data_IF_242767660748
#
_entry.id   IF_242767660748
#
_cell.length_a   1.000
_cell.length_b   1.000
_cell.length_c   1.000
_cell.angle_alpha   90.00
_cell.angle_beta   90.00
_cell.angle_gamma   90.00
#
_symmetry.space_group_name_H-M   'P 1'
#
loop_
_entity.id
_entity.type
_entity.pdbx_description
1 polymer ?
#
# COMPACT_ATOMS: atom_id res chain seq x y z
N UNK A 1 -9.43 12.33 -16.21
CA UNK A 1 -9.83 12.39 -17.68
C UNK A 1 -11.04 12.86 -17.49
N UNK A 2 -11.07 14.22 -18.80
CA UNK A 2 -12.43 15.29 -19.00
C UNK A 2 -13.10 14.64 -19.06
N UNK A 3 -14.78 13.95 -18.39
CA UNK A 3 -16.16 13.97 -18.34
C UNK A 3 -16.80 14.98 -19.23
N UNK A 4 -16.55 15.23 -20.54
CA UNK A 4 -17.07 15.90 -21.32
C UNK A 4 -18.37 15.19 -21.79
N UNK A 5 -19.62 15.44 -21.37
CA UNK A 5 -20.60 15.53 -21.35
C UNK A 5 -21.77 16.12 -22.76
N UNK A 6 -20.88 16.85 -22.99
CA UNK A 6 -21.58 17.71 -24.43
C UNK A 6 -21.51 17.58 -25.75
N UNK A 7 -22.14 17.93 -26.62
CA UNK A 7 -22.89 17.69 -28.22
C UNK A 7 -21.12 17.27 -28.80
N UNK A 8 -21.02 15.94 -29.07
CA UNK A 8 -19.94 15.74 -29.71
C UNK A 8 -19.60 16.28 -31.00
N UNK A 9 -20.30 16.41 -31.76
CA UNK A 9 -20.46 17.68 -33.11
C UNK A 9 -20.28 18.92 -32.45
N UNK A 10 -20.80 19.76 -32.13
CA UNK A 10 -20.57 21.27 -31.70
C UNK A 10 -18.98 21.19 -30.73
N UNK A 11 -18.70 20.26 -29.90
CA UNK A 11 -17.44 20.21 -29.28
C UNK A 11 -16.54 20.35 -30.36
N UNK A 12 -16.64 19.27 -31.23
CA UNK A 12 -15.79 19.06 -32.20
C UNK A 12 -15.58 20.40 -33.76
N UNK A 13 -16.56 20.97 -33.64
CA UNK A 13 -16.78 22.28 -34.33
C UNK A 13 -15.70 23.34 -33.55
N UNK A 14 -16.25 23.41 -32.28
CA UNK A 14 -15.60 24.76 -31.94
C UNK A 14 -13.94 24.76 -31.57
N UNK A 15 -13.60 22.82 -30.81
CA UNK A 15 -12.27 22.53 -31.14
C UNK A 15 -11.64 22.96 -32.83
N UNK A 16 -12.17 22.89 -33.99
CA UNK A 16 -11.81 22.95 -35.24
C UNK A 16 -11.29 24.78 -35.23
N UNK A 17 -12.53 24.90 -35.04
CA UNK A 17 -12.58 27.12 -34.95
C UNK A 17 -11.04 27.28 -34.23
N UNK A 18 -10.90 26.21 -32.89
CA UNK A 18 -9.94 27.25 -31.77
C UNK A 18 -8.82 26.92 -32.28
N UNK A 19 -8.48 25.54 -32.86
CA UNK A 19 -7.47 25.04 -33.11
C UNK A 19 -6.49 25.85 -34.83
N UNK A 20 -7.60 26.73 -35.61
CA UNK A 20 -6.97 27.55 -36.28
C UNK A 20 -6.43 28.92 -35.37
N UNK A 21 -6.77 29.31 -34.46
CA UNK A 21 -6.07 30.31 -33.45
C UNK A 21 -4.58 29.29 -33.02
N UNK A 22 -4.07 28.45 -33.55
CA UNK A 22 -3.13 27.94 -32.70
C UNK A 22 -3.13 27.81 -31.11
N UNK A 23 -3.97 27.78 -30.61
CA UNK A 23 -4.79 27.25 -28.92
C UNK A 23 -4.17 25.92 -29.05
N UNK A 24 -3.12 25.85 -28.22
CA UNK A 24 -2.65 24.13 -28.08
C UNK A 24 -3.52 23.54 -27.44
N UNK A 25 -4.26 22.49 -27.08
CA UNK A 25 -5.05 21.89 -26.19
C UNK A 25 -3.90 20.82 -25.51
N UNK A 26 -3.73 20.59 -24.72
CA UNK A 26 -2.91 19.51 -24.00
C UNK A 26 -4.01 18.44 -23.02
N UNK A 27 -4.66 17.25 -23.37
CA UNK A 27 -4.15 16.46 -24.71
C UNK A 27 -4.69 17.09 -25.83
N UNK A 28 -3.61 16.10 -26.65
CA UNK A 28 -4.61 16.66 -27.98
C UNK A 28 -5.84 16.54 -28.26
N UNK A 29 -6.44 17.46 -29.31
CA UNK A 29 -7.74 17.20 -30.02
C UNK A 29 -8.32 15.88 -30.26
N UNK A 30 -9.72 15.22 -30.11
CA UNK A 30 -10.53 14.28 -30.93
C UNK A 30 -8.98 12.78 -30.83
N UNK A 31 -8.11 12.88 -29.87
CA UNK A 31 -7.59 11.68 -29.87
C UNK A 31 -8.04 10.53 -29.17
N UNK A 32 -9.00 10.59 -28.34
CA UNK A 32 -9.65 9.75 -27.82
C UNK A 32 -11.03 10.39 -27.29
N UNK A 33 -12.37 9.41 -27.58
CA UNK A 33 -13.74 9.91 -27.02
C UNK A 33 -13.90 9.92 -26.01
N UNK A 34 -14.19 10.99 -25.64
CA UNK A 34 -14.67 11.44 -24.07
C UNK A 34 -15.69 10.00 -23.97
N UNK A 35 -15.50 9.71 -22.38
CA UNK A 35 -15.63 8.98 -22.10
C UNK A 35 -15.73 7.15 -22.77
N UNK A 36 -14.76 7.14 -23.23
CA UNK A 36 -14.60 5.77 -24.22
C UNK A 36 -14.35 4.50 -23.18
N UNK A 37 -13.42 4.86 -21.80
CA UNK A 37 -13.29 3.94 -20.93
C UNK A 37 -14.50 4.43 -19.50
N UNK A 38 -15.31 2.92 -19.66
CA UNK A 38 -16.25 3.44 -18.57
C UNK A 38 -15.72 2.68 -16.99
N UNK A 39 -15.89 2.85 -16.31
CA UNK A 39 -15.39 1.64 -14.72
C UNK A 39 -17.04 0.40 -14.94
N UNK A 40 -16.55 -0.81 -15.05
CA UNK A 40 -17.86 -1.62 -14.70
C UNK A 40 -17.96 -1.44 -13.31
N UNK A 41 -19.33 -1.44 -12.97
CA UNK A 41 -20.19 -1.61 -12.07
C UNK A 41 -19.98 -3.01 -11.17
N UNK A 42 -18.80 -2.99 -10.45
CA UNK A 42 -18.55 -4.39 -9.65
C UNK A 42 -19.29 -4.82 -8.78
N UNK A 43 -19.70 -5.81 -8.06
CA UNK A 43 -20.69 -6.52 -7.18
C UNK A 43 -19.74 -7.24 -6.31
N UNK A 44 -19.90 -7.36 -4.96
CA UNK A 44 -18.85 -7.73 -3.85
C UNK A 44 -18.66 -9.69 -4.38
N UNK A 45 -17.85 -10.05 -3.95
CA UNK A 45 -16.42 -9.69 -3.74
C UNK A 45 -15.51 -9.22 -4.60
N UNK A 46 -15.71 -8.82 -5.71
CA UNK A 46 -15.05 -8.04 -6.70
C UNK A 46 -15.00 -6.28 -6.63
N UNK A 47 -15.46 -5.81 -5.53
CA UNK A 47 -15.18 -4.77 -5.11
C UNK A 47 -13.79 -4.55 -5.26
N UNK A 48 -13.14 -5.70 -4.53
CA UNK A 48 -11.91 -5.59 -3.72
C UNK A 48 -10.92 -5.55 -4.81
N UNK A 49 -11.07 -5.64 -6.04
CA UNK A 49 -10.24 -5.86 -7.27
C UNK A 49 -10.01 -4.27 -7.11
N UNK A 50 -11.18 -3.24 -7.49
CA UNK A 50 -10.78 -1.97 -7.15
C UNK A 50 -10.07 -1.51 -6.32
N UNK A 51 -10.50 -2.28 -4.98
CA UNK A 51 -9.83 -1.26 -3.60
C UNK A 51 -8.00 -1.43 -4.09
N UNK A 52 -7.79 -2.36 -4.18
CA UNK A 52 -6.32 -2.78 -4.64
C UNK A 52 -5.46 -2.40 -5.86
N UNK A 53 -6.73 -2.41 -7.37
CA UNK A 53 -6.04 -1.84 -8.47
C UNK A 53 -6.27 -0.49 -8.97
N UNK A 54 -6.67 -0.03 -8.41
CA UNK A 54 -7.11 1.69 -8.46
C UNK A 54 -6.72 2.90 -7.94
N UNK A 55 -5.14 3.21 -8.26
CA UNK A 55 -4.61 4.40 -7.39
C UNK A 55 -5.89 5.36 -7.07
N UNK A 56 -6.81 5.38 -7.21
CA UNK A 56 -7.54 6.55 -7.30
C UNK A 56 -8.77 5.98 -6.36
N UNK A 57 -9.29 4.91 -6.00
CA UNK A 57 -9.81 4.21 -5.25
C UNK A 57 -9.85 4.55 -4.07
N UNK A 58 -10.67 5.21 -3.05
CA UNK A 58 -10.64 5.01 -1.57
C UNK A 58 -11.25 3.26 -1.20
N UNK A 59 -10.26 3.08 -0.34
CA UNK A 59 -10.97 1.64 0.66
C UNK A 59 -11.74 2.00 1.34
N UNK A 60 -12.89 1.87 0.80
CA UNK A 60 -14.68 2.34 2.04
C UNK A 60 -14.21 1.67 3.65
N UNK A 61 -13.75 0.65 3.85
CA UNK A 61 -13.53 0.46 4.96
C UNK A 61 -12.46 1.33 5.91
N UNK A 62 -11.30 1.72 5.21
CA UNK A 62 -9.95 2.53 5.86
C UNK A 62 -10.00 3.89 5.83
N UNK A 63 -11.23 4.05 4.61
CA UNK A 63 -11.18 5.78 4.28
C UNK A 63 -9.60 6.48 3.79
N UNK A 64 -8.52 5.72 2.99
CA UNK A 64 -7.53 5.74 2.92
C UNK A 64 -7.25 5.53 1.79
N UNK A 65 -6.73 6.48 0.51
CA UNK A 65 -6.03 5.95 -0.65
C UNK A 65 -4.70 5.02 -0.81
N UNK A 66 -5.16 4.09 -1.03
CA UNK A 66 -4.19 2.85 -1.27
C UNK A 66 -4.21 1.66 -1.27
N UNK A 67 -2.92 0.87 -1.35
CA UNK A 67 -3.05 -0.65 -1.11
C UNK A 67 -2.66 -1.18 0.52
N UNK A 68 -1.92 -0.12 0.85
CA UNK A 68 -1.42 0.47 2.69
C UNK A 68 -1.71 1.27 3.24
N UNK A 69 -1.08 1.55 4.33
CA UNK A 69 -0.99 2.55 5.26
C UNK A 69 -0.35 3.80 4.72
N UNK A 70 -0.88 5.35 5.40
CA UNK A 70 0.59 6.05 5.51
C UNK A 70 1.38 5.81 5.86
N UNK A 71 1.85 4.40 6.93
CA UNK A 71 3.19 3.92 7.47
C UNK A 71 4.40 4.95 7.85
N UNK A 72 5.34 4.98 7.49
CA UNK A 72 6.27 5.95 7.63
C UNK A 72 6.21 7.13 6.98
N UNK A 73 5.21 7.70 6.41
CA UNK A 73 5.11 9.14 5.58
C UNK A 73 4.87 10.03 5.94
N UNK A 74 3.86 9.42 7.34
CA UNK A 74 3.35 10.48 8.50
C UNK A 74 3.68 10.28 9.67
N UNK A 75 5.07 9.57 9.86
CA UNK A 75 5.42 9.22 11.21
C UNK A 75 6.38 9.83 11.78
N UNK A 76 6.60 11.26 11.23
CA UNK A 76 6.93 13.00 11.95
C UNK A 76 5.53 13.66 12.53
N UNK A 77 4.53 13.17 12.45
CA UNK A 77 3.24 13.39 13.11
C UNK A 77 2.71 12.54 13.84
N UNK A 78 2.41 10.99 13.23
CA UNK A 78 1.76 10.14 13.90
C UNK A 78 2.61 9.12 15.13
N UNK A 79 3.87 9.02 14.76
CA UNK A 79 4.55 8.42 15.63
C UNK A 79 4.31 6.52 15.77
N UNK A 80 3.61 6.88 14.42
CA UNK A 80 3.17 4.89 14.34
C UNK A 80 4.48 4.16 14.47
N UNK A 81 5.84 4.48 13.73
CA UNK A 81 6.73 3.39 13.85
C UNK A 81 7.84 4.31 15.21
N UNK A 82 7.68 3.90 16.48
CA UNK A 82 8.37 4.43 17.56
C UNK A 82 10.32 4.31 16.91
N UNK A 83 10.88 5.55 17.42
CA UNK A 83 12.75 4.29 17.95
C UNK A 83 12.44 3.38 18.32
N UNK A 84 13.68 2.25 18.00
CA UNK A 84 13.85 0.89 18.59
C UNK A 84 12.99 -0.41 17.43
N UNK A 85 12.07 0.53 17.29
CA UNK A 85 10.65 -0.62 16.15
C UNK A 85 11.92 -0.76 14.32
N UNK A 86 11.40 -1.64 14.40
CA UNK A 86 11.81 -2.08 12.63
C UNK A 86 9.59 -2.28 12.27
N UNK A 87 9.54 -1.61 11.19
CA UNK A 87 8.34 -1.48 10.19
C UNK A 87 8.59 -2.39 9.28
N UNK A 88 7.55 -3.62 9.04
CA UNK A 88 7.65 -4.38 7.98
C UNK A 88 7.09 -3.94 6.72
N UNK A 89 6.79 -3.94 5.39
CA UNK A 89 5.94 -3.61 4.35
C UNK A 89 6.39 -5.34 3.14
N UNK A 90 5.59 -5.95 3.44
CA UNK A 90 5.63 -7.07 2.83
C UNK A 90 4.84 -7.03 1.27
N UNK A 91 5.34 -6.35 0.31
CA UNK A 91 4.18 -6.41 -0.76
C UNK A 91 4.20 -7.56 -1.79
N UNK A 92 2.94 -8.04 -2.18
CA UNK A 92 2.86 -9.11 -2.95
C UNK A 92 2.32 -8.18 -4.59
N UNK A 93 2.75 -9.27 -5.38
CA UNK A 93 2.41 -8.74 -7.09
C UNK A 93 2.97 -7.76 -7.52
N UNK A 94 4.10 -7.41 -6.83
CA UNK A 94 4.50 -6.24 -8.16
C UNK A 94 5.77 -6.44 -8.86
N UNK A 95 6.34 -6.28 -9.92
CA UNK A 95 5.80 -4.25 -10.13
C UNK A 95 4.15 -4.64 -11.30
N UNK A 96 3.56 -5.28 -10.97
CA UNK A 96 2.49 -5.44 -11.86
C UNK A 96 2.36 -6.95 -12.12
N UNK A 97 2.78 -8.15 -11.73
CA UNK A 97 2.65 -9.56 -12.07
C UNK A 97 1.11 -9.73 -11.40
N UNK A 98 0.56 -8.72 -10.28
CA UNK A 98 -0.70 -9.59 -9.37
C UNK A 98 -0.29 -10.46 -8.97
N UNK A 99 -1.26 -10.57 -7.48
CA UNK A 99 -1.51 -11.62 -6.57
C UNK A 99 -2.99 -12.12 -6.29
N UNK A 100 -3.20 -13.34 -6.24
CA UNK A 100 -4.40 -13.80 -5.18
C UNK A 100 -4.57 -13.57 -4.36
N UNK A 101 -5.49 -13.76 -3.16
CA UNK A 101 -6.19 -13.83 -1.75
C UNK A 101 -6.00 -15.02 -1.37
N UNK A 102 -5.33 -16.40 -1.59
CA UNK A 102 -5.00 -17.18 -1.50
C UNK A 102 -3.25 -17.18 -1.23
N UNK A 103 -2.53 -16.32 -1.54
CA UNK A 103 -1.37 -16.07 -1.97
C UNK A 103 -1.10 -15.45 -0.46
N UNK A 104 -1.58 -14.16 -0.23
CA UNK A 104 -1.93 -13.78 0.64
C UNK A 104 -2.01 -14.56 1.87
N UNK A 105 -3.06 -15.02 1.71
CA UNK A 105 -3.47 -15.76 2.87
C UNK A 105 -2.37 -16.83 3.35
N UNK A 106 -1.61 -17.50 2.63
CA UNK A 106 -0.02 -18.61 2.37
C UNK A 106 0.89 -17.34 3.21
N UNK A 107 0.95 -16.30 3.15
CA UNK A 107 2.33 -15.44 3.97
C UNK A 107 1.57 -14.96 4.86
N UNK A 108 0.03 -14.60 5.07
CA UNK A 108 -0.10 -14.20 6.48
C UNK A 108 -0.26 -15.16 7.65
N UNK A 109 -0.36 -16.38 6.74
CA UNK A 109 -0.52 -17.16 7.78
C UNK A 109 1.08 -17.92 8.35
N UNK A 110 1.68 -18.06 7.37
CA UNK A 110 3.37 -18.06 7.87
C UNK A 110 4.01 -16.81 8.99
N UNK A 111 3.22 -15.65 8.85
CA UNK A 111 4.00 -14.64 9.35
C UNK A 111 2.98 -14.65 10.81
N UNK A 112 1.91 -14.95 11.04
CA UNK A 112 0.98 -15.04 11.43
C UNK A 112 1.65 -16.72 13.05
N UNK A 113 2.42 -17.72 12.58
CA UNK A 113 2.56 -18.48 12.93
C UNK A 113 3.66 -18.15 13.42
N UNK A 114 4.79 -16.92 13.19
CA UNK A 114 5.94 -16.68 13.80
C UNK A 114 5.06 -15.38 15.21
N UNK A 115 4.20 -15.19 15.46
CA UNK A 115 3.68 -14.38 16.52
C UNK A 115 3.37 -13.01 15.48
N UNK A 116 3.55 -12.81 14.49
CA UNK A 116 3.43 -11.14 14.15
C UNK A 116 1.90 -10.79 14.49
N UNK A 117 2.18 -9.29 14.60
CA UNK A 117 0.63 -8.66 15.11
C UNK A 117 0.32 -7.47 13.86
N UNK A 118 -0.71 -7.96 12.63
CA UNK A 118 -1.15 -7.50 11.67
C UNK A 118 -1.40 -5.66 11.94
N UNK A 119 -0.74 -4.75 11.41
CA UNK A 119 -1.39 -3.26 11.53
C UNK A 119 -2.86 -3.12 11.08
N UNK A 120 -3.43 -2.85 12.39
CA UNK A 120 -5.58 -3.17 12.00
C UNK A 120 -5.47 -2.15 11.35
N UNK A 121 -5.22 -0.59 10.54
CA UNK A 121 -5.14 0.19 9.92
C UNK A 121 -5.58 -0.04 8.52
N UNK A 122 -4.54 -1.54 8.14
CA UNK A 122 -4.08 -2.33 6.77
C UNK A 122 -5.76 -3.02 6.02
N UNK A 123 -5.46 -2.48 4.71
CA UNK A 123 -6.50 -2.97 4.25
C UNK A 123 -6.57 -4.41 4.07
N UNK A 124 -5.82 -5.05 4.24
CA UNK A 124 -5.43 -6.69 4.02
C UNK A 124 -6.10 -6.95 5.63
N UNK A 125 -5.44 -6.68 6.66
CA UNK A 125 -5.92 -7.13 8.07
C UNK A 125 -7.47 -7.04 8.04
N UNK A 126 -7.86 -5.66 7.45
CA UNK A 126 -9.53 -5.89 7.30
C UNK A 126 -10.00 -6.54 6.42
N UNK A 127 -9.50 -7.54 5.74
CA UNK A 127 -10.02 -8.74 5.37
C UNK A 127 -10.14 -10.07 6.04
N UNK A 128 -9.36 -9.78 6.76
CA UNK A 128 -8.72 -11.57 8.09
C UNK A 128 -10.14 -11.45 8.71
N UNK A 129 -10.73 -12.69 8.73
CA UNK A 129 -11.48 -12.81 9.50
C UNK A 129 -10.69 -13.46 11.21
N UNK A 130 -9.72 -13.91 11.28
CA UNK A 130 -9.04 -13.81 12.53
C UNK A 130 -7.15 -13.58 12.28
N UNK A 131 -6.75 -12.18 12.64
CA UNK A 131 -5.69 -11.98 12.19
C UNK A 131 -4.60 -12.74 12.91
N UNK A 132 -4.88 -13.22 14.09
CA UNK A 132 -4.23 -14.01 14.67
C UNK A 132 -3.55 -15.08 14.13
N UNK A 133 -4.34 -15.53 13.18
CA UNK A 133 -3.79 -17.10 12.20
C UNK A 133 -3.33 -16.53 10.63
N UNK A 134 -3.86 -15.30 10.50
CA UNK A 134 -4.09 -14.53 9.34
C UNK A 134 -4.99 -14.99 8.11
N UNK A 135 -5.86 -15.41 8.57
CA UNK A 135 -7.09 -16.12 7.90
C UNK A 135 -7.84 -15.36 7.50
N UNK A 136 -8.27 -15.39 6.12
CA UNK A 136 -9.03 -14.06 5.06
C UNK A 136 -10.31 -14.88 5.19
N UNK A 137 -11.12 -13.93 4.76
CA UNK A 137 -12.26 -14.02 4.52
C UNK A 137 -12.66 -15.15 3.52
N UNK A 138 -12.89 -16.20 3.58
CA UNK A 138 -12.79 -17.09 2.09
C UNK A 138 -13.23 -16.25 1.08
N UNK A 139 -14.60 -15.36 1.40
CA UNK A 139 -15.26 -15.10 0.15
C UNK A 139 -14.15 -14.20 -0.61
N UNK A 140 -13.27 -14.05 -0.70
CA UNK A 140 -12.34 -12.66 -1.45
C UNK A 140 -10.64 -13.68 -2.04
N UNK A 141 -10.59 -15.18 -1.67
CA UNK A 141 -9.99 -15.91 -2.17
C UNK A 141 -9.37 -15.74 -3.09
N UNK A 142 -10.50 -16.17 -3.89
CA UNK A 142 -10.03 -16.08 -5.54
C UNK A 142 -10.36 -14.85 -6.11
N UNK A 143 -10.04 -13.67 -5.32
CA UNK A 143 -9.95 -12.82 -6.37
C UNK A 143 -8.57 -12.33 -6.50
N UNK A 144 -8.29 -11.72 -7.79
CA UNK A 144 -7.12 -11.42 -8.33
C UNK A 144 -6.91 -9.85 -8.03
N UNK A 145 -5.79 -9.57 -7.51
CA UNK A 145 -5.41 -8.01 -7.46
C UNK A 145 -3.81 -7.40 -7.90
N UNK A 146 -3.84 -6.54 -8.41
CA UNK A 146 -2.66 -5.84 -8.77
C UNK A 146 -1.47 -5.95 -7.81
N UNK A 147 -1.59 -5.08 -6.60
CA UNK A 147 -1.39 -5.61 -5.05
C UNK A 147 -1.84 -5.40 -3.60
N UNK A 148 -0.93 -6.08 -2.75
CA UNK A 148 -1.48 -6.31 -1.68
C UNK A 148 -0.33 -5.85 -0.44
N UNK A 149 -0.46 -5.32 0.41
CA UNK A 149 0.64 -4.88 1.51
C UNK A 149 0.15 -5.26 2.93
N UNK A 150 0.96 -6.62 3.28
CA UNK A 150 0.59 -6.87 4.46
C UNK A 150 1.87 -6.04 5.54
N UNK A 151 1.66 -5.13 6.79
CA UNK A 151 2.29 -4.37 7.30
C UNK A 151 1.88 -4.90 8.69
N UNK A 152 3.42 -4.47 9.26
CA UNK A 152 3.64 -4.57 10.70
C UNK A 152 4.68 -4.43 11.16
N UNK A 153 4.77 -4.42 12.84
CA UNK A 153 6.52 -3.83 13.25
C UNK A 153 6.69 -4.94 14.56
N UNK A 154 7.79 -5.12 14.26
CA UNK A 154 8.09 -6.05 15.28
C UNK A 154 9.42 -4.87 15.96
N UNK A 155 10.12 -6.16 17.11
CA UNK A 155 11.67 -5.52 17.61
C UNK A 155 12.72 -6.13 16.78
N UNK A 156 13.77 -5.45 16.86
CA UNK A 156 15.37 -6.08 16.06
C UNK A 156 15.56 -7.18 16.11
N UNK A 157 15.42 -7.56 18.00
CA UNK A 157 15.57 -9.12 18.09
C UNK A 157 14.52 -9.99 17.17
N UNK A 158 13.73 -9.98 16.51
CA UNK A 158 12.30 -10.57 16.25
C UNK A 158 12.62 -10.74 14.49
N UNK A 159 13.28 -9.65 13.85
CA UNK A 159 13.54 -9.54 12.95
C UNK A 159 14.08 -10.47 12.23
N UNK A 160 14.95 -11.31 12.27
CA UNK A 160 16.02 -12.17 11.65
C UNK A 160 14.96 -13.13 11.68
N UNK A 161 14.56 -13.81 12.45
CA UNK A 161 13.24 -15.13 12.39
C UNK A 161 11.99 -14.39 11.41
N UNK A 162 11.82 -13.19 11.44
CA UNK A 162 10.60 -12.82 9.90
C UNK A 162 10.99 -12.98 8.98
N UNK A 163 12.80 -12.52 8.44
CA UNK A 163 13.13 -12.41 7.89
C UNK A 163 12.91 -14.19 7.20
N UNK A 164 13.35 -14.92 8.35
CA UNK A 164 13.60 -16.35 7.44
C UNK A 164 12.20 -16.86 7.28
N UNK A 165 11.19 -16.79 8.13
CA UNK A 165 10.07 -17.43 7.36
C UNK A 165 9.73 -16.23 6.28
N UNK A 166 9.87 -15.43 5.94
CA UNK A 166 9.45 -14.69 4.66
C UNK A 166 10.06 -15.35 3.62
N UNK A 167 11.52 -16.16 3.48
CA UNK A 167 12.01 -16.65 2.70
C UNK A 167 11.94 -18.34 2.59
N UNK A 168 11.38 -18.63 3.66
CA UNK A 168 10.33 -19.78 3.12
C UNK A 168 9.52 -20.14 3.05
N UNK A 169 8.28 -19.10 2.60
CA UNK A 169 7.00 -18.96 2.68
C UNK A 169 7.08 -18.63 1.13
N UNK A 170 8.21 -17.54 0.41
CA UNK A 170 8.43 -17.52 -0.51
C UNK A 170 8.46 -18.83 -1.79
N UNK A 171 8.99 -19.84 -0.95
CA UNK A 171 8.93 -21.27 -2.25
C UNK A 171 7.27 -21.51 -2.29
N UNK A 172 6.49 -20.99 -1.68
CA UNK A 172 5.42 -21.91 -1.32
C UNK A 172 4.13 -20.78 -2.58
N UNK A 173 4.73 -19.70 -3.04
CA UNK A 173 3.46 -18.60 -3.95
C UNK A 173 4.34 -18.34 -4.74
N UNK A 174 3.10 -18.35 -5.88
CA UNK A 174 3.49 -17.86 -7.52
C UNK A 174 3.38 -16.61 -7.83
N UNK A 175 4.12 -16.00 -6.88
CA UNK A 175 3.83 -14.37 -7.13
C UNK A 175 5.12 -13.96 -6.57
N UNK A 176 5.43 -12.47 -6.84
CA UNK A 176 6.80 -11.87 -6.42
C UNK A 176 6.13 -10.96 -4.94
N UNK A 177 7.29 -11.40 -4.03
CA UNK A 177 7.22 -10.65 -3.20
C UNK A 177 8.08 -9.59 -2.76
N UNK A 178 7.67 -8.77 -2.37
CA UNK A 178 8.72 -7.32 -2.35
C UNK A 178 8.53 -7.23 -1.16
N UNK A 179 9.75 -7.15 0.04
CA UNK A 179 10.30 -6.64 1.16
C UNK A 179 10.70 -5.55 1.29
N UNK A 180 10.02 -4.55 2.22
CA UNK A 180 10.07 -2.75 2.52
C UNK A 180 10.62 -2.95 4.11
N UNK A 181 11.91 -2.31 4.77
CA UNK A 181 11.96 -2.71 5.81
C UNK A 181 11.84 -0.78 6.16
N UNK A 182 10.92 -0.35 7.05
CA UNK A 182 11.03 1.31 7.59
C UNK A 182 11.84 1.39 9.56
N UNK A 183 12.85 1.87 9.79
CA UNK A 183 12.90 2.62 11.14
C UNK A 183 12.83 3.93 11.05
N UNK A 184 12.52 4.30 12.24
CA UNK A 184 12.62 5.67 12.92
C UNK A 184 14.76 6.02 13.17
N UNK A 185 15.42 6.87 13.15
CA UNK A 185 16.84 7.15 12.69
C UNK A 185 16.69 8.06 14.26
N UNK A 186 17.74 8.02 13.96
CA UNK A 186 18.26 8.94 15.72
C UNK A 186 18.93 10.40 15.48
N UNK A 187 18.68 11.16 16.10
CA UNK A 187 19.72 11.88 16.30
C UNK A 187 20.93 12.68 15.14
N UNK A 188 21.80 11.17 14.94
CA UNK A 188 22.84 10.90 14.27
C UNK A 188 22.72 10.40 13.05
N UNK A 189 21.66 10.28 12.36
CA UNK A 189 20.58 9.33 11.39
C UNK A 189 21.00 8.09 11.50
N UNK A 190 21.56 7.19 12.42
CA UNK A 190 21.59 6.08 12.75
C UNK A 190 19.83 5.57 12.85
N UNK A 191 20.24 4.29 12.37
CA UNK A 191 18.82 3.10 12.66
C UNK A 191 19.41 1.49 12.98
N UNK A 192 17.57 0.73 13.44
CA UNK A 192 18.33 -0.46 13.73
C UNK A 192 18.10 -1.51 12.65
N UNK A 193 17.57 -0.90 11.13
CA UNK A 193 17.91 -1.71 9.73
C UNK A 193 19.00 -1.96 9.57
N UNK A 194 19.70 -0.77 8.74
CA UNK A 194 20.99 -1.17 8.40
C UNK A 194 22.08 -1.66 8.92
N UNK A 195 21.72 -2.04 10.28
CA UNK A 195 23.00 -3.45 10.95
C UNK A 195 22.51 -4.34 10.68
N UNK A 196 21.48 -4.89 10.83
CA UNK A 196 20.39 -5.91 10.43
C UNK A 196 20.97 -6.34 8.94
N UNK A 197 20.53 -5.44 7.70
CA UNK A 197 20.90 -5.84 6.24
C UNK A 197 22.53 -5.93 6.16
N UNK A 198 23.41 -5.45 6.97
CA UNK A 198 24.55 -5.52 7.04
C UNK A 198 25.00 -7.40 7.29
N UNK A 199 24.30 -7.61 8.38
CA UNK A 199 24.84 -9.07 8.90
C UNK A 199 24.08 -9.66 8.26
N UNK A 200 23.03 -9.53 7.32
CA UNK A 200 22.64 -10.35 6.46
C UNK A 200 23.51 -10.70 5.02
N UNK A 201 24.38 -9.84 5.03
CA UNK A 201 25.03 -9.52 3.49
C UNK A 201 24.04 -8.96 2.57
N UNK A 202 23.06 -8.09 2.72
CA UNK A 202 21.56 -7.97 2.05
C UNK A 202 22.26 -6.00 2.00
N UNK A 203 22.75 -5.68 0.54
CA UNK A 203 23.00 -4.64 -0.13
C UNK A 203 21.65 -3.72 0.64
N UNK A 204 22.39 -2.04 1.05
CA UNK A 204 21.38 -1.23 1.13
C UNK A 204 21.04 -0.36 0.09
N UNK A 205 20.47 -0.43 -0.34
CA UNK A 205 20.20 0.38 -2.25
C UNK A 205 19.20 1.69 -1.99
N UNK A 206 18.08 1.86 -1.72
CA UNK A 206 17.62 2.84 -1.94
C UNK A 206 16.77 2.88 -0.72
N UNK A 207 16.25 3.93 0.27
CA UNK A 207 15.80 4.54 0.97
C UNK A 207 15.18 5.62 0.87
N UNK A 208 13.40 5.78 1.19
CA UNK A 208 12.69 7.21 0.81
C UNK A 208 12.72 7.42 2.35
N UNK A 209 13.25 8.49 2.88
CA UNK A 209 13.55 9.29 3.91
C UNK A 209 12.54 10.23 4.45
N UNK A 210 11.98 10.22 5.38
CA UNK A 210 10.27 11.49 5.61
C UNK A 210 11.62 12.61 6.94
N UNK A 211 11.23 13.61 6.33
CA UNK A 211 12.34 14.81 6.55
C UNK A 211 12.22 14.97 8.31
N UNK A 212 11.00 14.51 8.42
CA UNK A 212 10.51 15.01 10.15
C UNK A 212 10.33 16.58 10.39
N UNK A 213 9.46 17.16 8.93
CA UNK A 213 8.73 18.42 9.14
C UNK A 213 7.99 18.49 9.27
N UNK A 214 6.93 17.72 10.04
CA UNK A 214 5.88 17.93 10.52
C UNK A 214 5.75 17.69 12.03
N UNK A 215 5.06 18.65 12.55
CA UNK A 215 5.03 18.79 13.94
C UNK A 215 3.71 17.81 14.37
N UNK A 216 3.67 17.11 15.46
CA UNK A 216 2.53 16.00 16.15
C UNK A 216 1.59 17.23 16.55
N UNK A 217 0.42 17.59 16.66
CA UNK A 217 -0.93 17.72 16.88
C UNK A 217 -0.27 17.85 18.72
N UNK A 218 -0.34 18.67 18.90
CA UNK A 218 -0.61 18.77 20.98
C UNK A 218 -1.67 18.11 21.08
N UNK A 219 -1.38 16.46 21.05
CA UNK A 219 -2.09 15.69 22.28
C UNK A 219 -2.97 16.57 23.58
N UNK A 220 -4.01 16.87 23.56
CA UNK A 220 -4.20 17.33 25.23
C UNK A 220 -3.57 15.94 26.27
N UNK A 221 -2.78 16.83 27.11
CA UNK A 221 -2.08 15.88 28.01
C UNK A 221 -3.14 14.99 28.77
N UNK A 222 -2.95 13.60 28.50
CA UNK A 222 -4.10 12.58 29.36
C UNK A 222 -4.54 13.02 30.57
N UNK A 223 -5.19 13.47 31.18
CA UNK A 223 -5.21 13.69 32.52
C UNK A 223 -4.93 12.56 33.75
N UNK A 224 -3.68 13.11 34.72
CA UNK A 224 -2.89 11.99 34.92
C UNK A 224 -4.16 11.27 35.89
N UNK A 225 -4.01 10.15 35.98
CA UNK A 225 -5.07 9.59 36.42
C UNK A 225 -4.76 9.39 37.98
N UNK A 226 -6.02 9.08 39.04
CA UNK A 226 -6.04 9.79 40.46
C UNK A 226 -5.24 8.56 41.11
#
# INVERSE_FOLDING_TARGET
>A
MSRERLNPVLVRGLRRALGFLRLRFDPEPDVCPTSAIVPEELAWPRTVRRAFSDVRATHESTGILGRGTEEVKTNDVTERLPEGRIGFVVELGRPSVGTRFTEIQTVAEALAAVGVEFEEQNPVTNLMTDPSSGTLDPEVLDERVLSAILEFRVSPEEADRILDALEEVAERIDTVMSIGLAARCDADGGNVVEPLLERRGLPVLRAKTNLGLGRPDPVPASPAAP
#
